data_IF_867554535496
#
_entry.id   IF_867554535496
#
_cell.length_a   1.000
_cell.length_b   1.000
_cell.length_c   1.000
_cell.angle_alpha   90.00
_cell.angle_beta   90.00
_cell.angle_gamma   90.00
#
_symmetry.space_group_name_H-M   'P 1'
#
loop_
_entity.id
_entity.type
_entity.pdbx_description
1 polymer ?
#
# COMPACT_ATOMS: atom_id res chain seq x y z
N UNK A 1 14.87 -10.06 -6.57
CA UNK A 1 13.40 -10.47 -6.16
C UNK A 1 12.73 -9.26 -5.69
N UNK A 2 11.95 -8.57 -6.30
CA UNK A 2 11.00 -7.48 -5.00
C UNK A 2 9.70 -8.03 -4.88
N UNK A 3 9.64 -8.31 -3.47
CA UNK A 3 8.44 -8.53 -3.23
C UNK A 3 7.73 -7.61 -2.44
N UNK A 4 6.66 -7.17 -3.11
CA UNK A 4 5.40 -6.01 -3.06
C UNK A 4 4.20 -6.72 -1.88
N UNK A 5 4.28 -5.89 -1.06
CA UNK A 5 3.23 -6.44 0.08
C UNK A 5 1.77 -6.64 -0.77
N UNK A 6 0.85 -7.35 -0.33
CA UNK A 6 -0.94 -7.92 -1.04
C UNK A 6 -1.15 -8.31 0.50
N UNK A 7 -2.34 -7.98 0.10
CA UNK A 7 -3.46 -8.20 1.15
C UNK A 7 -4.53 -8.61 0.17
N UNK A 8 -5.30 -9.48 0.91
CA UNK A 8 -6.59 -10.38 0.75
C UNK A 8 -7.74 -9.63 0.62
N UNK A 9 -8.83 -9.41 -0.40
CA UNK A 9 -9.78 -8.36 -0.64
C UNK A 9 -10.72 -8.92 -1.32
N UNK A 10 -11.68 -9.47 -0.18
CA UNK A 10 -12.86 -9.95 -1.00
C UNK A 10 -14.02 -9.17 -1.61
N UNK A 11 -14.58 -9.55 -2.50
CA UNK A 11 -15.38 -9.11 -3.64
C UNK A 11 -16.66 -9.84 -4.33
N UNK A 12 -17.41 -9.20 -4.76
CA UNK A 12 -18.76 -9.75 -5.20
C UNK A 12 -19.34 -8.57 -6.15
N UNK A 13 -19.90 -9.31 -7.26
CA UNK A 13 -20.74 -8.46 -8.28
C UNK A 13 -22.37 -9.16 -7.93
N UNK A 14 -22.84 -7.07 -7.57
CA UNK A 14 -24.37 -7.57 -7.98
C UNK A 14 -24.85 -7.48 -8.81
N UNK A 15 -25.51 -8.67 -9.30
CA UNK A 15 -26.33 -8.69 -10.94
C UNK A 15 -27.67 -8.13 -11.07
N UNK A 16 -27.87 -7.20 -10.02
CA UNK A 16 -29.12 -6.61 -9.69
C UNK A 16 -28.89 -5.22 -9.55
N UNK A 17 -27.79 -4.70 -9.30
CA UNK A 17 -27.11 -3.17 -9.61
C UNK A 17 -25.99 -3.01 -10.78
N UNK A 18 -25.24 -3.97 -11.03
CA UNK A 18 -24.32 -3.94 -11.84
C UNK A 18 -22.89 -3.54 -11.04
N UNK A 19 -23.05 -3.20 -10.11
CA UNK A 19 -21.69 -2.96 -8.68
C UNK A 19 -21.32 -3.99 -8.38
N UNK A 20 -20.12 -3.12 -8.07
CA UNK A 20 -19.20 -4.49 -7.49
C UNK A 20 -19.10 -3.93 -5.81
N UNK A 21 -19.14 -4.71 -5.01
CA UNK A 21 -19.40 -4.95 -3.60
C UNK A 21 -17.89 -5.49 -3.12
N UNK A 22 -17.16 -4.47 -2.29
CA UNK A 22 -15.71 -4.60 -1.81
C UNK A 22 -15.52 -4.50 -0.19
N UNK A 23 -15.25 -5.67 -0.08
CA UNK A 23 -14.75 -5.85 1.81
C UNK A 23 -13.10 -6.32 1.84
N UNK A 24 -13.21 -5.12 2.75
CA UNK A 24 -11.61 -5.32 3.51
C UNK A 24 -11.71 -4.85 4.53
N UNK A 25 -10.77 -5.34 5.80
CA UNK A 25 -10.88 -5.61 6.73
C UNK A 25 -12.36 -5.07 7.39
N UNK A 26 -13.54 -5.34 7.43
CA UNK A 26 -14.99 -4.94 8.23
C UNK A 26 -15.54 -3.86 7.18
N UNK A 27 -14.69 -2.96 6.25
CA UNK A 27 -15.33 -1.85 6.00
C UNK A 27 -16.07 -2.50 4.59
N UNK A 28 -16.95 -2.51 4.03
CA UNK A 28 -17.42 -2.30 2.89
C UNK A 28 -17.34 -1.04 2.33
N UNK A 29 -17.24 -1.44 0.74
CA UNK A 29 -17.51 -0.05 0.08
C UNK A 29 -18.34 -0.66 -1.72
N UNK A 30 -18.34 0.00 -2.30
CA UNK A 30 -19.46 0.03 -3.56
C UNK A 30 -18.82 0.93 -4.84
N UNK A 31 -17.99 -0.03 -5.70
CA UNK A 31 -17.63 0.86 -6.91
C UNK A 31 -18.28 0.25 -8.80
N UNK A 32 -18.32 0.95 -8.99
CA UNK A 32 -18.58 0.86 -10.56
C UNK A 32 -17.64 -0.21 -11.00
N UNK A 33 -18.05 -0.91 -11.63
CA UNK A 33 -17.12 -2.11 -12.37
C UNK A 33 -16.27 -1.78 -13.51
N UNK A 34 -16.58 -0.27 -14.47
CA UNK A 34 -15.23 0.03 -15.19
C UNK A 34 -14.26 0.67 -14.25
N UNK A 35 -14.50 1.28 -13.04
CA UNK A 35 -13.31 1.64 -12.00
C UNK A 35 -12.54 0.61 -11.37
N UNK A 36 -13.57 -0.18 -10.98
CA UNK A 36 -12.96 -1.88 -10.16
C UNK A 36 -12.06 -2.61 -11.24
N UNK A 37 -12.10 -2.57 -12.71
CA UNK A 37 -10.95 -3.36 -12.99
C UNK A 37 -10.18 -2.07 -13.61
N UNK A 38 -9.78 -0.98 -13.56
CA UNK A 38 -9.36 -0.10 -14.25
C UNK A 38 -7.93 -0.28 -12.47
N UNK A 39 -8.42 -0.86 -11.40
CA UNK A 39 -8.13 -1.05 -10.43
C UNK A 39 -7.14 -2.19 -10.41
N UNK A 40 -7.72 -3.25 -10.90
CA UNK A 40 -7.57 -4.73 -11.28
C UNK A 40 -7.66 -5.12 -12.94
N UNK A 41 -6.69 -4.62 -13.56
CA UNK A 41 -6.50 -4.83 -14.71
C UNK A 41 -6.37 -6.10 -14.97
N UNK A 42 -5.80 -7.14 -14.33
CA UNK A 42 -4.99 -8.40 -14.73
C UNK A 42 -6.66 -9.46 -14.21
N UNK A 43 -7.74 -8.69 -13.86
CA UNK A 43 -8.43 -9.74 -13.25
C UNK A 43 -9.61 -10.25 -14.78
N UNK A 44 -9.92 -11.89 -14.06
CA UNK A 44 -10.42 -12.37 -15.47
C UNK A 44 -12.05 -12.19 -15.06
N UNK A 45 -12.61 -11.22 -16.51
CA UNK A 45 -13.69 -10.49 -16.65
C UNK A 45 -15.20 -11.36 -16.46
N UNK A 46 -14.61 -13.04 -16.82
CA UNK A 46 -15.89 -14.08 -16.07
C UNK A 46 -16.37 -14.12 -14.67
N UNK A 47 -15.87 -13.53 -13.83
CA UNK A 47 -15.94 -13.59 -12.18
C UNK A 47 -17.27 -13.18 -12.27
N UNK A 48 -17.57 -13.63 -10.75
CA UNK A 48 -19.17 -12.98 -9.57
C UNK A 48 -18.54 -12.92 -8.88
N UNK A 49 -17.47 -13.06 -8.56
CA UNK A 49 -16.80 -12.64 -6.72
C UNK A 49 -15.85 -13.65 -6.55
N UNK A 50 -15.07 -13.42 -5.84
CA UNK A 50 -14.22 -13.83 -4.87
C UNK A 50 -12.93 -13.02 -3.51
N UNK A 51 -11.89 -13.71 -3.22
CA UNK A 51 -11.06 -13.37 -2.45
C UNK A 51 -9.57 -12.68 -3.88
N UNK A 52 -9.22 -11.94 -3.80
CA UNK A 52 -8.12 -11.13 -4.54
C UNK A 52 -6.95 -10.72 -3.66
N UNK A 53 -5.82 -11.01 -4.52
CA UNK A 53 -4.46 -10.25 -3.96
C UNK A 53 -4.36 -8.72 -4.27
N UNK A 54 -4.48 -8.01 -3.18
CA UNK A 54 -4.81 -6.21 -3.62
C UNK A 54 -3.15 -5.72 -3.15
N UNK A 55 -2.24 -4.80 -3.77
CA UNK A 55 -1.53 -4.08 -3.29
C UNK A 55 -2.04 -2.94 -2.85
N UNK A 56 -1.13 -2.69 -1.69
CA UNK A 56 -1.36 -1.24 -0.53
C UNK A 56 -1.96 -0.23 -1.83
N UNK A 57 -1.15 0.23 -2.64
CA UNK A 57 -1.72 0.94 -3.78
C UNK A 57 -3.28 0.52 -4.24
N UNK A 58 -3.47 -0.27 -4.68
CA UNK A 58 -4.71 -0.67 -5.29
C UNK A 58 -5.72 -0.55 -3.78
N UNK A 59 -5.71 -1.01 -2.94
CA UNK A 59 -6.14 -0.62 -1.64
C UNK A 59 -6.82 1.10 -1.41
N UNK A 60 -5.21 1.63 -1.60
CA UNK A 60 -5.60 3.28 -1.46
C UNK A 60 -6.62 3.86 -2.37
N UNK A 61 -6.33 3.73 -3.65
CA UNK A 61 -7.16 3.51 -4.94
C UNK A 61 -9.05 3.28 -4.67
N UNK A 62 -9.05 2.25 -3.78
CA UNK A 62 -10.36 2.12 -3.55
C UNK A 62 -11.00 3.15 -2.56
N UNK A 63 -9.55 3.67 -1.68
CA UNK A 63 -10.40 4.61 -0.57
C UNK A 63 -10.03 3.87 0.95
N UNK A 64 -9.26 2.82 0.66
CA UNK A 64 -8.82 2.13 1.89
C UNK A 64 -7.57 2.47 2.46
N UNK A 65 -7.41 2.86 3.83
CA UNK A 65 -6.21 3.32 4.42
C UNK A 65 -5.85 2.05 4.81
N UNK A 66 -4.22 2.05 4.14
CA UNK A 66 -3.45 1.21 4.88
C UNK A 66 -2.71 1.03 5.85
N UNK A 67 -2.30 0.47 6.90
CA UNK A 67 -0.63 0.13 7.78
C UNK A 67 -0.15 -0.63 7.52
N UNK A 68 1.43 0.21 6.97
CA UNK A 68 2.45 -0.79 6.52
C UNK A 68 3.27 -0.71 7.83
N UNK A 69 3.61 -2.20 8.39
CA UNK A 69 4.46 -2.05 9.79
C UNK A 69 5.71 -2.03 9.13
N UNK A 70 6.85 -1.03 9.82
CA UNK A 70 7.92 -0.94 9.29
C UNK A 70 8.80 -1.46 11.18
N UNK A 71 9.72 -2.54 10.92
CA UNK A 71 10.38 -2.89 11.97
C UNK A 71 11.58 -2.03 11.51
N UNK A 72 12.10 -1.25 13.01
CA UNK A 72 13.98 -0.59 12.39
C UNK A 72 14.43 -1.09 13.93
N UNK A 73 16.15 -0.73 13.71
CA UNK A 73 16.96 -0.69 14.61
C UNK A 73 17.79 0.50 14.33
N UNK A 74 18.51 0.94 15.09
CA UNK A 74 19.51 1.99 14.92
C UNK A 74 20.80 1.24 14.68
N UNK A 75 21.67 1.51 13.50
CA UNK A 75 22.97 0.70 13.16
C UNK A 75 23.82 1.12 14.66
N UNK A 76 24.10 0.32 15.38
CA UNK A 76 25.49 0.38 16.34
C UNK A 76 26.91 0.73 15.96
N UNK A 77 27.28 1.08 14.66
CA UNK A 77 28.46 0.98 14.02
C UNK A 77 28.96 1.84 13.34
N UNK A 78 28.45 2.62 12.76
CA UNK A 78 28.79 3.91 12.06
C UNK A 78 28.32 5.41 12.11
N UNK A 79 30.10 6.24 11.73
CA UNK A 79 30.23 7.61 11.98
C UNK A 79 29.00 7.90 11.06
N UNK A 80 27.30 8.64 12.04
CA UNK A 80 26.19 8.73 10.94
C UNK A 80 25.33 8.08 11.66
N UNK A 81 24.65 8.19 12.14
CA UNK A 81 23.24 7.37 12.84
C UNK A 81 22.53 7.31 11.64
N UNK A 82 21.92 5.73 11.06
CA UNK A 82 21.50 5.19 10.20
C UNK A 82 20.37 4.10 11.12
N UNK A 83 19.16 3.99 10.41
CA UNK A 83 18.14 2.99 10.76
C UNK A 83 18.40 1.72 9.80
N UNK A 84 18.36 0.57 10.10
CA UNK A 84 17.98 -0.32 9.28
C UNK A 84 16.42 -0.84 9.64
N UNK A 85 15.60 -0.61 8.51
CA UNK A 85 14.15 -0.62 8.50
C UNK A 85 13.87 -1.85 7.39
N UNK A 86 13.12 -2.86 8.31
CA UNK A 86 12.87 -3.96 7.75
C UNK A 86 11.17 -3.50 7.58
N UNK A 87 10.10 -3.84 6.16
CA UNK A 87 8.89 -3.89 5.69
C UNK A 87 8.92 -5.02 5.74
N UNK A 88 7.29 -5.08 7.37
CA UNK A 88 7.16 -6.60 7.48
C UNK A 88 6.05 -6.91 6.15
N UNK A 89 6.24 -8.35 6.43
CA UNK A 89 5.29 -9.17 4.96
C UNK A 89 5.89 -9.05 3.91
N UNK A 90 7.36 -8.34 4.05
CA UNK A 90 8.31 -8.30 2.76
C UNK A 90 9.52 -8.75 3.34
N UNK A 91 10.99 -9.49 2.06
CA UNK A 91 12.08 -9.36 2.53
C UNK A 91 13.21 -8.20 2.57
N UNK A 92 12.25 -6.63 2.13
CA UNK A 92 12.85 -5.45 1.65
C UNK A 92 13.43 -5.53 3.21
N UNK A 93 14.52 -4.78 3.10
CA UNK A 93 15.37 -3.61 3.84
C UNK A 93 15.94 -2.70 3.88
N UNK A 94 16.00 -1.66 4.03
CA UNK A 94 16.85 -0.63 3.84
C UNK A 94 17.62 -0.12 4.87
N UNK A 95 18.38 0.99 4.33
CA UNK A 95 19.40 1.81 5.33
C UNK A 95 18.98 3.13 5.17
N UNK A 96 18.44 3.72 6.39
CA UNK A 96 17.54 5.11 5.82
C UNK A 96 18.83 6.22 7.27
N UNK A 97 19.16 7.60 6.84
CA UNK A 97 19.89 8.28 7.74
C UNK A 97 18.39 8.76 8.55
N UNK A 98 18.86 8.67 10.03
CA UNK A 98 18.40 8.79 11.04
C UNK A 98 17.46 10.11 11.21
N UNK A 99 18.11 10.87 10.55
CA UNK A 99 17.06 12.57 10.48
C UNK A 99 15.97 11.91 9.53
N UNK A 100 16.43 11.36 8.54
CA UNK A 100 15.61 11.27 7.61
C UNK A 100 14.43 10.43 7.76
N UNK A 101 14.61 9.19 8.56
CA UNK A 101 13.90 8.48 9.36
C UNK A 101 12.44 9.03 10.24
N UNK A 102 13.10 9.63 11.16
CA UNK A 102 12.38 10.29 12.04
C UNK A 102 11.84 11.30 11.44
N UNK A 103 12.12 11.94 10.76
CA UNK A 103 10.86 12.97 10.16
C UNK A 103 10.08 12.66 9.22
N UNK A 104 10.13 11.28 8.35
CA UNK A 104 8.90 11.20 7.85
C UNK A 104 8.27 9.63 8.54
N UNK A 105 8.83 9.37 9.74
CA UNK A 105 8.09 8.28 10.28
C UNK A 105 7.57 8.80 12.00
N UNK A 106 7.69 9.95 12.04
CA UNK A 106 7.53 10.94 13.87
C UNK A 106 7.90 10.16 14.64
N UNK A 107 8.80 8.91 14.47
CA UNK A 107 9.75 7.94 15.77
C UNK A 107 10.13 9.75 16.51
N UNK A 108 10.26 9.04 17.82
CA UNK A 108 11.28 10.18 19.11
C UNK A 108 12.66 9.62 18.54
N UNK A 109 13.27 10.97 18.75
CA UNK A 109 14.67 10.79 18.81
C UNK A 109 15.34 9.79 19.42
N UNK A 110 15.19 9.81 20.55
CA UNK A 110 15.26 8.36 21.63
C UNK A 110 15.36 7.06 21.27
N UNK A 111 14.43 6.75 20.04
CA UNK A 111 14.03 5.43 19.38
C UNK A 111 15.15 4.81 19.07
N UNK A 112 15.51 3.93 19.39
CA UNK A 112 17.21 3.03 19.07
C UNK A 112 16.55 1.42 18.41
N UNK A 113 15.35 0.91 18.40
CA UNK A 113 14.89 -0.34 17.76
C UNK A 113 12.77 -0.02 18.50
N UNK A 114 12.14 -0.51 17.62
CA UNK A 114 11.09 -0.90 17.54
C UNK A 114 10.19 -1.13 16.38
N UNK A 115 8.94 -0.70 16.16
CA UNK A 115 8.06 -0.99 15.05
C UNK A 115 7.53 0.17 14.63
N UNK A 116 6.88 0.70 14.02
CA UNK A 116 6.08 1.85 13.19
C UNK A 116 5.06 1.39 12.06
N UNK A 117 4.20 2.17 12.22
CA UNK A 117 2.92 2.06 11.23
C UNK A 117 3.11 3.02 10.73
N UNK A 118 3.64 2.84 9.21
CA UNK A 118 3.13 4.13 8.22
C UNK A 118 2.38 4.18 7.09
N UNK A 119 1.79 4.42 6.33
CA UNK A 119 1.34 4.98 5.30
C UNK A 119 2.61 4.68 3.94
N UNK A 120 1.33 3.62 2.80
CA UNK A 120 2.21 3.62 1.87
C UNK A 120 3.15 4.44 0.95
N UNK A 121 2.63 5.84 0.94
CA UNK A 121 3.50 6.68 0.98
C UNK A 121 4.29 6.82 1.50
N UNK A 122 4.42 7.06 3.08
CA UNK A 122 5.71 7.28 3.53
C UNK A 122 6.27 6.31 3.44
N UNK A 123 5.88 4.74 3.58
CA UNK A 123 6.75 3.87 3.31
C UNK A 123 7.82 4.00 1.84
N UNK A 124 7.05 4.74 0.56
CA UNK A 124 7.57 5.00 -0.29
C UNK A 124 8.63 6.01 -0.42
N UNK A 125 8.80 7.33 0.30
CA UNK A 125 9.47 8.02 0.81
C UNK A 125 10.98 7.81 1.44
N UNK A 126 10.85 6.58 2.41
CA UNK A 126 11.69 6.14 2.68
C UNK A 126 12.24 5.18 2.02
N UNK A 127 11.93 4.68 0.76
CA UNK A 127 12.54 4.04 -0.32
C UNK A 127 12.10 2.70 -0.25
N UNK A 128 11.21 2.46 0.11
CA UNK A 128 10.58 0.89 -0.04
C UNK A 128 9.67 0.79 -1.35
N UNK A 129 9.83 -0.49 -2.05
CA UNK A 129 8.98 -0.39 -3.18
C UNK A 129 7.41 -1.19 -2.66
N UNK A 130 6.93 0.06 -2.86
CA UNK A 130 4.83 -0.36 -2.00
C UNK A 130 4.70 -0.31 -3.56
N UNK A 131 4.90 0.27 -4.27
CA UNK A 131 3.75 0.09 -5.86
C UNK A 131 4.67 -1.20 -6.98
N UNK A 132 3.40 -1.85 -6.48
CA UNK A 132 3.17 -2.69 -7.89
C UNK A 132 3.66 -1.73 -9.49
N UNK A 133 4.08 -2.08 -10.30
CA UNK A 133 4.27 -1.14 -11.88
C UNK A 133 2.97 -0.61 -12.34
N UNK A 134 2.33 -0.02 -11.52
CA UNK A 134 0.56 0.85 -12.64
C UNK A 134 0.60 2.46 -12.08
N UNK A 135 1.11 2.90 -11.10
CA UNK A 135 1.68 4.21 -10.55
C UNK A 135 1.33 5.29 -11.81
N UNK A 136 1.97 4.72 -13.31
CA UNK A 136 1.70 6.07 -14.78
C UNK A 136 0.15 5.98 -15.15
N UNK A 137 -0.48 4.83 -14.60
CA UNK A 137 -1.71 5.04 -15.25
C UNK A 137 -2.89 5.30 -14.56
N UNK A 138 -2.91 5.32 -12.79
CA UNK A 138 -3.39 5.61 -11.85
C UNK A 138 -3.97 7.54 -12.05
N UNK A 139 -2.60 7.84 -12.51
CA UNK A 139 -2.50 9.36 -11.96
C UNK A 139 -3.59 9.95 -13.27
N UNK A 140 -3.43 9.30 -14.67
CA UNK A 140 -4.29 9.59 -15.68
C UNK A 140 -5.93 9.48 -15.44
N UNK A 141 -6.43 8.39 -13.78
CA UNK A 141 -7.66 8.61 -13.75
C UNK A 141 -8.23 9.43 -12.69
N UNK A 142 -7.50 9.57 -11.61
CA UNK A 142 -7.39 11.06 -10.96
C UNK A 142 -8.01 12.28 -11.34
N UNK A 143 -7.08 12.42 -12.76
CA UNK A 143 -7.35 14.01 -13.24
C UNK A 143 -9.15 13.89 -14.19
N UNK A 144 -8.97 12.31 -14.94
CA UNK A 144 -10.59 12.50 -15.57
C UNK A 144 -11.87 12.30 -14.84
N UNK A 145 -11.39 12.24 -12.92
CA UNK A 145 -12.69 11.79 -12.08
C UNK A 145 -12.98 13.42 -11.79
N UNK A 146 -12.45 14.66 -11.56
CA UNK A 146 -12.53 15.68 -11.19
C UNK A 146 -12.59 16.67 -11.77
N UNK A 147 -12.47 16.31 -13.30
CA UNK A 147 -12.08 17.62 -14.24
C UNK A 147 -13.81 17.46 -15.50
N UNK A 148 -14.75 17.03 -14.73
CA UNK A 148 -15.82 16.62 -15.81
C UNK A 148 -17.41 17.97 -14.79
#
# INVERSE_FOLDING_TARGET
MKIIPTFELGYYRNCRTGLIHVNYKRRHITVRLPLFLAIFPNLDRRWTGDVIQATPAQLEALGYTVDLQIRYVIEPRLIGKRYIAELLGTNQVIRVPAVNFRYITGVSNRAVLGSVSVTPSEAQRLGFVVNGKEAGQLDRLYTAVYSA
#
